data_IF_645462590885
#
_entry.id   IF_645462590885
#
_cell.length_a   1.000
_cell.length_b   1.000
_cell.length_c   1.000
_cell.angle_alpha   90.00
_cell.angle_beta   90.00
_cell.angle_gamma   90.00
#
_symmetry.space_group_name_H-M   'P 1'
#
loop_
_entity.id
_entity.type
_entity.pdbx_description
1 polymer ?
#
# COMPACT_ATOMS: atom_id res chain seq x y z
N UNK A 1 34.59 34.18 -47.80
CA UNK A 1 35.52 33.22 -47.38
C UNK A 1 35.92 32.90 -45.78
N UNK A 2 36.69 33.99 -45.32
CA UNK A 2 36.99 34.01 -43.94
C UNK A 2 36.09 33.86 -42.55
N UNK A 3 34.96 34.92 -42.91
CA UNK A 3 34.09 35.48 -42.01
C UNK A 3 33.04 34.05 -41.87
N UNK A 4 32.90 33.39 -42.23
CA UNK A 4 32.21 32.10 -42.58
C UNK A 4 32.14 30.85 -41.83
N UNK A 5 33.81 30.80 -41.45
CA UNK A 5 34.52 30.07 -41.04
C UNK A 5 34.67 30.64 -39.55
N UNK A 6 35.11 31.91 -39.18
CA UNK A 6 35.03 32.22 -37.72
C UNK A 6 33.73 32.06 -37.51
N UNK A 7 32.86 32.44 -38.16
CA UNK A 7 31.05 32.17 -37.17
C UNK A 7 31.08 30.68 -36.95
N UNK A 8 31.60 29.79 -37.55
CA UNK A 8 31.39 28.42 -37.60
C UNK A 8 32.26 28.18 -36.27
N UNK A 9 33.35 28.51 -36.25
CA UNK A 9 34.16 28.24 -34.84
C UNK A 9 33.45 28.54 -33.35
N UNK A 10 33.01 30.15 -33.66
CA UNK A 10 32.11 30.34 -32.67
C UNK A 10 31.11 29.62 -31.77
N UNK A 11 30.56 28.98 -33.06
CA UNK A 11 29.15 28.15 -32.72
C UNK A 11 29.58 27.20 -32.46
N UNK A 12 30.59 26.60 -32.93
CA UNK A 12 31.13 24.67 -32.39
C UNK A 12 31.67 25.19 -30.74
N UNK A 13 32.13 26.50 -30.52
CA UNK A 13 32.86 26.53 -29.15
C UNK A 13 31.49 26.96 -28.19
N UNK A 14 30.34 27.74 -28.65
CA UNK A 14 28.75 27.70 -27.61
C UNK A 14 28.44 26.19 -27.57
N UNK A 15 28.59 25.38 -28.95
CA UNK A 15 28.47 23.93 -28.41
C UNK A 15 28.67 22.72 -27.65
N UNK A 16 29.86 23.61 -27.30
CA UNK A 16 30.69 22.33 -26.75
C UNK A 16 30.72 23.27 -24.93
N UNK A 17 30.31 24.32 -25.25
CA UNK A 17 30.09 25.27 -24.07
C UNK A 17 28.82 24.60 -23.13
N UNK A 18 27.80 24.93 -23.86
CA UNK A 18 26.64 24.11 -23.64
C UNK A 18 26.41 22.68 -23.21
N UNK A 19 27.45 21.55 -24.08
CA UNK A 19 27.37 20.45 -23.60
C UNK A 19 28.11 20.12 -22.11
N UNK A 20 28.72 20.87 -22.42
CA UNK A 20 29.65 21.13 -20.80
C UNK A 20 28.53 21.43 -19.06
N UNK A 21 28.25 22.58 -19.63
CA UNK A 21 26.95 22.73 -18.96
C UNK A 21 25.84 21.48 -18.44
N UNK A 22 24.89 21.30 -19.52
CA UNK A 22 24.42 20.32 -19.68
C UNK A 22 24.77 18.74 -18.85
N UNK A 23 25.92 18.67 -18.66
CA UNK A 23 26.94 17.46 -17.93
C UNK A 23 26.62 17.51 -16.65
N UNK A 24 26.97 18.98 -15.79
CA UNK A 24 26.63 19.43 -14.61
C UNK A 24 25.49 19.24 -14.29
N UNK A 25 24.25 19.50 -15.19
CA UNK A 25 22.93 19.97 -15.21
C UNK A 25 22.44 18.20 -14.98
N UNK A 26 22.94 17.40 -15.91
CA UNK A 26 22.13 15.87 -15.32
C UNK A 26 22.58 15.15 -14.33
N UNK A 27 24.01 15.80 -14.11
CA UNK A 27 24.87 15.16 -12.66
C UNK A 27 23.70 15.42 -11.44
N UNK A 28 23.97 17.41 -11.15
CA UNK A 28 22.91 17.42 -10.14
C UNK A 28 21.50 17.19 -10.33
N UNK A 29 20.58 16.70 -11.30
CA UNK A 29 19.63 15.97 -11.37
C UNK A 29 19.68 14.55 -11.04
N UNK A 30 20.78 13.46 -11.21
CA UNK A 30 21.00 12.34 -10.75
C UNK A 30 21.08 12.29 -9.62
N UNK A 31 22.41 13.23 -8.95
CA UNK A 31 22.21 13.12 -7.74
C UNK A 31 20.72 13.78 -6.61
N UNK A 32 19.93 14.66 -7.07
CA UNK A 32 18.84 15.05 -6.11
C UNK A 32 17.67 13.76 -6.30
N UNK A 33 17.80 13.23 -7.28
CA UNK A 33 16.60 11.88 -7.52
C UNK A 33 17.22 10.70 -6.47
N UNK A 34 18.65 11.20 -6.72
CA UNK A 34 19.87 9.97 -5.40
C UNK A 34 19.09 10.31 -4.00
N UNK A 35 19.24 11.54 -3.96
CA UNK A 35 18.89 12.21 -2.77
C UNK A 35 17.54 12.11 -2.04
N UNK A 36 16.65 12.35 -3.28
CA UNK A 36 15.10 11.86 -2.75
C UNK A 36 14.37 10.67 -2.68
N UNK A 37 15.20 9.69 -2.77
CA UNK A 37 15.16 8.36 -2.66
C UNK A 37 15.97 8.01 -1.55
N UNK A 38 17.30 8.31 -0.91
CA UNK A 38 17.89 8.00 0.13
C UNK A 38 17.02 8.20 1.00
N UNK A 39 16.67 9.72 1.14
CA UNK A 39 15.90 10.55 2.14
C UNK A 39 14.95 9.60 3.00
N UNK A 40 13.76 8.83 3.05
CA UNK A 40 13.34 8.18 3.43
C UNK A 40 13.70 6.70 4.37
N UNK A 41 14.88 6.53 4.12
CA UNK A 41 15.37 5.45 4.98
C UNK A 41 15.97 6.17 6.19
N UNK A 42 16.34 7.39 6.07
CA UNK A 42 17.15 7.82 7.12
C UNK A 42 16.12 8.27 8.54
N UNK A 43 14.70 8.31 7.70
CA UNK A 43 13.60 8.31 9.15
C UNK A 43 13.41 7.11 9.84
N UNK A 44 13.42 7.73 11.23
CA UNK A 44 12.75 6.17 11.78
C UNK A 44 11.49 6.15 12.22
N UNK A 45 11.27 5.22 11.17
CA UNK A 45 9.99 4.49 11.04
C UNK A 45 8.84 3.62 12.26
N UNK A 46 9.82 3.35 13.15
CA UNK A 46 8.95 3.31 14.71
C UNK A 46 7.62 4.33 14.98
N UNK A 47 8.40 5.63 14.73
CA UNK A 47 7.65 6.54 15.00
C UNK A 47 6.18 6.98 14.49
N UNK A 48 6.60 6.47 13.18
CA UNK A 48 5.64 6.51 11.56
C UNK A 48 4.60 5.71 12.36
N UNK A 49 4.47 4.13 12.35
CA UNK A 49 3.91 3.42 12.48
C UNK A 49 2.68 3.64 13.39
N UNK A 50 3.25 4.47 14.96
CA UNK A 50 2.18 5.43 15.37
C UNK A 50 1.23 6.14 14.98
N UNK A 51 1.56 7.01 13.98
CA UNK A 51 0.28 8.01 13.27
C UNK A 51 -0.29 7.71 11.99
N UNK A 52 0.60 6.39 11.61
CA UNK A 52 -0.50 5.18 10.61
C UNK A 52 -1.31 4.58 11.40
N UNK A 53 -1.35 3.93 12.51
CA UNK A 53 -2.26 3.04 13.73
C UNK A 53 -3.13 4.27 13.71
N UNK A 54 -2.68 5.34 14.50
CA UNK A 54 -4.07 6.39 14.61
C UNK A 54 -5.00 6.51 13.27
N UNK A 55 -4.18 6.97 12.10
CA UNK A 55 -4.99 6.92 11.16
C UNK A 55 -5.82 5.27 10.65
N UNK A 56 -5.39 4.41 10.53
CA UNK A 56 -6.22 2.97 10.59
C UNK A 56 -6.93 3.06 11.43
N UNK A 57 -7.28 3.46 12.50
CA UNK A 57 -7.97 3.21 13.62
C UNK A 57 -9.07 4.05 13.50
N UNK A 58 -8.74 5.01 12.92
CA UNK A 58 -9.60 6.39 13.29
C UNK A 58 -10.78 6.35 11.64
N UNK A 59 -10.01 5.82 10.17
CA UNK A 59 -10.59 5.93 9.37
C UNK A 59 -10.99 4.73 8.83
N UNK A 60 -10.17 3.74 9.49
CA UNK A 60 -10.48 2.07 8.54
C UNK A 60 -10.91 0.96 10.00
N UNK A 61 -10.81 1.63 11.06
CA UNK A 61 -11.21 0.91 12.28
C UNK A 61 -10.27 -0.53 12.44
N UNK A 62 -9.06 -0.49 12.02
CA UNK A 62 -8.34 -1.72 12.78
C UNK A 62 -6.93 -0.84 13.37
N UNK A 63 -6.32 -2.18 13.91
CA UNK A 63 -4.84 -1.30 14.19
C UNK A 63 -3.74 -2.56 13.74
N UNK A 64 -2.40 -2.31 13.29
CA UNK A 64 -1.53 -3.43 13.52
C UNK A 64 -0.34 -3.21 14.83
N UNK A 65 -0.46 -4.35 15.37
CA UNK A 65 0.56 -4.43 16.46
C UNK A 65 1.62 -5.61 16.19
N UNK A 66 2.68 -5.64 17.26
CA UNK A 66 3.44 -6.32 17.77
C UNK A 66 4.28 -7.07 16.66
N UNK A 67 4.94 -5.74 16.06
CA UNK A 67 5.98 -5.96 14.29
C UNK A 67 7.21 -6.20 14.79
N UNK A 68 7.76 -7.43 14.22
CA UNK A 68 8.99 -7.59 14.36
C UNK A 68 9.73 -6.61 13.79
N UNK A 69 9.94 -6.37 12.43
CA UNK A 69 10.67 -5.91 11.83
C UNK A 69 9.84 -4.53 10.82
N UNK A 70 10.21 -3.54 10.95
CA UNK A 70 9.35 -2.55 9.37
C UNK A 70 10.65 -1.87 8.71
N UNK A 71 10.48 -2.40 7.48
CA UNK A 71 11.44 -1.83 6.10
C UNK A 71 10.26 -0.94 5.42
N UNK A 72 11.45 -0.03 5.19
CA UNK A 72 10.93 0.81 3.54
C UNK A 72 11.16 0.20 2.65
N UNK A 73 10.57 0.15 1.40
CA UNK A 73 10.36 -0.11 0.01
C UNK A 73 10.49 0.89 -0.65
N UNK A 74 11.13 1.47 -1.62
CA UNK A 74 11.03 2.34 -2.73
C UNK A 74 10.12 2.12 -4.03
N UNK A 75 11.08 0.90 -4.12
CA UNK A 75 10.96 0.36 -5.92
C UNK A 75 10.04 -1.07 -5.70
N UNK A 76 8.99 -1.33 -6.58
CA UNK A 76 8.85 -0.35 -7.62
C UNK A 76 7.47 0.65 -7.11
N UNK A 77 6.94 0.45 -5.85
CA UNK A 77 5.89 1.43 -5.27
C UNK A 77 6.58 1.74 -4.26
N UNK A 78 6.03 2.87 -3.61
CA UNK A 78 6.81 3.21 -2.30
C UNK A 78 5.83 2.41 -1.31
N UNK A 79 6.88 1.50 -0.34
CA UNK A 79 5.65 0.64 0.63
C UNK A 79 6.73 0.53 1.80
N UNK A 80 5.62 0.51 2.78
CA UNK A 80 6.32 -0.20 4.52
C UNK A 80 5.52 -1.87 4.52
N UNK A 81 6.78 -2.20 4.26
CA UNK A 81 7.02 -3.69 4.44
C UNK A 81 7.11 -3.58 6.14
N UNK A 82 6.08 -4.71 6.68
CA UNK A 82 6.46 -5.09 8.27
C UNK A 82 6.26 -6.61 7.85
N UNK A 83 6.80 -7.12 9.14
CA UNK A 83 6.83 -8.84 8.92
C UNK A 83 6.41 -9.06 10.88
N UNK A 84 5.66 -9.80 10.68
CA UNK A 84 5.30 -10.92 12.15
C UNK A 84 4.50 -9.97 12.73
N UNK A 85 3.35 -9.27 12.09
CA UNK A 85 2.30 -8.49 13.04
C UNK A 85 1.13 -9.31 12.95
N UNK A 86 0.19 -8.27 14.03
CA UNK A 86 -1.27 -8.98 13.99
C UNK A 86 -1.99 -7.75 13.72
N UNK A 87 -3.06 -8.19 12.98
CA UNK A 87 -3.91 -6.98 12.89
C UNK A 87 -5.59 -7.47 13.38
N UNK A 88 -5.88 -6.45 14.31
CA UNK A 88 -6.95 -6.30 14.96
C UNK A 88 -8.06 -5.43 14.38
N UNK A 89 -8.90 -6.05 13.97
CA UNK A 89 -10.39 -5.24 13.73
C UNK A 89 -11.75 -4.87 14.80
N UNK A 90 -10.75 -4.26 15.68
CA UNK A 90 -12.02 -3.21 17.13
C UNK A 90 -11.50 -4.31 17.56
N UNK A 91 -12.55 -3.83 19.14
CA UNK A 91 -12.26 -4.33 20.57
C UNK A 91 -12.50 -5.98 20.42
N UNK A 92 -13.40 -6.38 19.59
CA UNK A 92 -14.40 -8.11 19.44
C UNK A 92 -13.64 -9.06 18.75
N UNK A 93 -12.89 -8.60 17.78
CA UNK A 93 -12.50 -9.53 16.79
C UNK A 93 -11.16 -10.12 17.15
N UNK A 94 -10.93 -11.28 17.10
CA UNK A 94 -9.40 -12.06 17.29
C UNK A 94 -8.49 -11.34 16.68
N UNK A 95 -7.28 -10.86 17.01
CA UNK A 95 -6.17 -10.77 16.51
C UNK A 95 -5.90 -11.52 15.09
N UNK A 96 -5.29 -11.15 13.96
CA UNK A 96 -5.02 -12.28 13.15
C UNK A 96 -3.32 -11.99 12.76
N UNK A 97 -3.11 -12.67 12.97
CA UNK A 97 -1.38 -13.26 12.87
C UNK A 97 -1.11 -12.90 11.33
N UNK A 98 -0.29 -12.01 10.65
CA UNK A 98 0.26 -11.89 9.15
C UNK A 98 1.46 -12.02 9.23
N UNK A 99 2.11 -12.84 9.06
CA UNK A 99 3.50 -13.08 8.29
C UNK A 99 4.54 -11.48 7.41
N UNK A 100 3.76 -11.46 6.93
CA UNK A 100 4.34 -9.86 6.07
C UNK A 100 2.89 -9.14 5.42
N UNK A 101 3.05 -8.02 6.11
CA UNK A 101 1.88 -6.89 5.02
C UNK A 101 3.24 -5.78 4.90
N UNK A 102 2.48 -5.52 3.65
CA UNK A 102 3.13 -3.98 2.79
C UNK A 102 1.75 -2.99 2.31
N UNK A 103 2.12 -1.84 3.03
CA UNK A 103 1.00 -0.99 3.13
C UNK A 103 1.52 0.23 2.04
N UNK A 104 1.10 0.43 1.07
CA UNK A 104 1.53 1.08 -0.05
C UNK A 104 0.70 2.69 0.59
N UNK A 105 1.54 3.86 0.14
CA UNK A 105 1.02 5.11 0.37
C UNK A 105 1.41 5.94 -0.66
N UNK A 106 0.81 7.40 -0.72
CA UNK A 106 1.29 8.09 -1.66
C UNK A 106 2.69 8.39 -1.26
N UNK A 107 3.81 9.17 -2.44
CA UNK A 107 4.83 10.07 -1.96
C UNK A 107 4.83 10.80 -1.04
N UNK A 108 3.91 12.00 -0.96
CA UNK A 108 3.80 12.97 0.70
C UNK A 108 4.42 11.84 1.54
N UNK A 109 3.26 10.98 1.64
CA UNK A 109 3.09 10.20 3.13
C UNK A 109 4.70 9.91 3.46
N UNK A 110 5.36 9.38 2.77
CA UNK A 110 6.84 9.07 2.88
C UNK A 110 7.49 10.39 3.81
N UNK A 111 7.42 11.59 3.96
CA UNK A 111 8.33 12.46 4.32
C UNK A 111 7.40 13.13 5.48
N UNK A 112 6.05 13.22 5.36
CA UNK A 112 5.14 13.57 6.51
C UNK A 112 4.06 12.35 6.45
N UNK A 113 3.97 12.10 8.21
CA UNK A 113 3.02 11.19 8.56
C UNK A 113 1.77 11.94 8.42
N UNK A 114 1.46 12.98 8.44
CA UNK A 114 0.17 14.00 8.42
C UNK A 114 -0.86 13.67 7.28
N UNK A 115 0.43 13.53 5.91
CA UNK A 115 0.04 13.67 4.60
C UNK A 115 0.01 11.95 4.00
N UNK A 116 -0.19 11.25 5.07
CA UNK A 116 0.02 9.68 4.62
C UNK A 116 -1.85 9.05 4.10
N UNK A 117 -1.74 9.53 2.83
CA UNK A 117 -2.53 8.72 2.07
C UNK A 117 -2.53 7.15 2.11
N UNK A 118 -3.23 6.43 2.38
CA UNK A 118 -3.25 4.96 2.06
C UNK A 118 -4.26 4.37 0.89
N UNK A 119 -3.23 3.76 -0.04
CA UNK A 119 -3.82 3.21 -0.87
C UNK A 119 -3.99 1.85 -1.05
N UNK A 120 -3.11 0.90 -0.52
CA UNK A 120 -3.41 -0.58 -0.63
C UNK A 120 -2.77 -1.07 0.84
N UNK A 121 -3.50 -2.03 1.58
CA UNK A 121 -2.26 -2.61 2.04
C UNK A 121 -2.81 -4.08 1.41
N UNK A 122 -1.68 -4.83 1.19
CA UNK A 122 -1.05 -5.87 1.11
C UNK A 122 -0.86 -6.72 2.33
N UNK A 123 -1.74 -8.17 2.61
CA UNK A 123 -1.43 -9.17 3.41
C UNK A 123 -1.12 -10.60 3.31
N UNK A 124 -0.09 -11.36 3.76
CA UNK A 124 -0.10 -12.36 3.56
C UNK A 124 0.22 -12.94 5.02
N UNK A 125 -0.81 -14.05 5.29
CA UNK A 125 -0.22 -15.05 6.93
C UNK A 125 -0.71 -16.58 6.69
N UNK A 126 -0.71 -17.11 8.01
CA UNK A 126 -1.13 -18.64 7.93
C UNK A 126 -2.50 -18.74 8.89
N UNK A 127 -3.41 -19.20 8.87
CA UNK A 127 -4.36 -19.31 9.63
C UNK A 127 -4.98 -20.48 9.72
N UNK A 128 -4.82 -21.15 11.18
CA UNK A 128 -4.96 -22.76 10.94
C UNK A 128 -4.26 -24.22 10.26
N UNK A 129 -2.77 -23.78 10.02
CA UNK A 129 -1.94 -23.98 9.08
C UNK A 129 -2.31 -23.82 7.75
N UNK A 130 -3.26 -22.91 7.24
CA UNK A 130 -3.41 -22.69 5.48
C UNK A 130 -2.57 -21.46 5.50
N UNK A 131 -2.10 -21.14 4.58
CA UNK A 131 -1.50 -19.96 3.83
C UNK A 131 -2.73 -18.77 3.64
N UNK A 132 -2.43 -17.95 3.84
CA UNK A 132 -3.89 -16.98 3.05
C UNK A 132 -3.08 -15.84 2.60
N UNK A 133 -3.41 -15.52 1.47
CA UNK A 133 -3.22 -13.64 0.97
C UNK A 133 -4.29 -12.76 0.68
N UNK A 134 -4.36 -11.78 0.69
CA UNK A 134 -5.31 -10.72 0.55
C UNK A 134 -4.76 -9.51 0.06
N UNK A 135 -5.72 -8.33 -0.50
CA UNK A 135 -5.37 -7.24 0.09
C UNK A 135 -6.81 -5.98 0.38
N UNK A 136 -6.34 -5.12 1.14
CA UNK A 136 -7.59 -3.65 1.53
C UNK A 136 -7.43 -2.90 0.64
N UNK A 137 -8.08 -2.10 0.13
CA UNK A 137 -8.34 -1.29 -0.89
C UNK A 137 -9.27 0.10 0.03
N UNK A 138 -8.97 1.49 0.52
CA UNK A 138 -9.54 2.49 0.82
C UNK A 138 -10.48 2.62 -0.30
N UNK A 139 -11.79 3.30 -0.73
CA UNK A 139 -12.17 3.67 -1.28
C UNK A 139 -12.71 5.30 -1.14
N UNK A 140 -13.49 6.06 -1.70
CA UNK A 140 -14.00 6.97 -1.19
C UNK A 140 -15.42 6.58 -0.60
N UNK A 141 -16.13 5.45 -1.12
CA UNK A 141 -17.51 5.23 -0.53
C UNK A 141 -17.56 3.87 -0.11
N UNK A 142 -16.87 3.13 -0.48
CA UNK A 142 -16.41 1.19 -0.07
C UNK A 142 -15.02 1.23 -0.28
N UNK A 143 -15.08 0.55 1.44
CA UNK A 143 -13.40 0.04 1.14
C UNK A 143 -13.84 -1.46 1.02
N UNK A 144 -12.47 -1.90 -0.04
CA UNK A 144 -12.55 -3.33 -0.50
C UNK A 144 -11.36 -3.95 -0.01
N UNK A 145 -11.97 -5.40 0.63
CA UNK A 145 -11.31 -6.50 1.18
C UNK A 145 -11.30 -7.73 0.61
N UNK A 146 -10.35 -8.10 0.33
CA UNK A 146 -10.17 -9.12 -1.01
C UNK A 146 -9.28 -10.18 0.49
N UNK A 147 -9.59 -11.37 -0.29
CA UNK A 147 -8.66 -12.58 0.72
C UNK A 147 -8.74 -13.80 0.01
N UNK A 148 -7.72 -14.69 -0.14
CA UNK A 148 -7.56 -16.10 -1.03
C UNK A 148 -6.66 -17.22 0.14
N UNK A 149 -7.55 -18.20 0.39
CA UNK A 149 -6.61 -19.26 0.72
C UNK A 149 -6.60 -20.43 -0.46
N UNK A 150 -5.29 -20.21 -1.17
CA UNK A 150 -5.53 -21.17 -2.26
C UNK A 150 -5.67 -22.57 -1.97
N UNK A 151 -5.07 -23.21 -1.10
CA UNK A 151 -5.13 -24.43 -0.40
C UNK A 151 -6.09 -25.27 -0.45
N UNK A 152 -7.44 -23.87 -0.29
CA UNK A 152 -9.09 -24.52 -0.17
C UNK A 152 -9.52 -24.13 -1.41
N UNK A 153 -9.14 -23.37 -1.97
CA UNK A 153 -9.56 -23.03 -3.25
C UNK A 153 -10.84 -21.70 -2.69
N UNK A 154 -10.32 -21.28 -1.50
CA UNK A 154 -11.32 -20.20 -0.85
C UNK A 154 -11.20 -18.44 -1.52
N UNK A 155 -11.96 -17.77 -1.90
CA UNK A 155 -11.97 -16.64 -2.37
C UNK A 155 -12.98 -16.21 -1.94
N UNK A 156 -12.52 -14.49 -1.42
CA UNK A 156 -13.44 -14.06 -0.83
C UNK A 156 -13.42 -12.28 -1.31
N UNK A 157 -14.45 -11.48 -1.42
CA UNK A 157 -14.19 -9.74 -1.69
C UNK A 157 -15.64 -9.15 -0.55
N UNK A 158 -14.94 -9.04 0.08
CA UNK A 158 -15.91 -7.93 0.62
C UNK A 158 -15.77 -6.48 0.96
N UNK A 159 -16.77 -6.09 0.62
CA UNK A 159 -17.08 -4.25 0.81
C UNK A 159 -17.54 -4.03 1.95
N UNK A 160 -17.06 -3.17 2.45
CA UNK A 160 -16.93 -2.08 3.81
C UNK A 160 -17.57 -0.96 3.84
N UNK A 161 -18.93 -0.37 4.15
CA UNK A 161 -19.13 0.84 4.39
C UNK A 161 -19.01 1.33 5.53
N UNK A 162 -18.03 2.39 5.54
CA UNK A 162 -17.75 2.86 7.05
C UNK A 162 -18.76 4.33 6.95
N UNK A 163 -19.01 4.99 5.87
CA UNK A 163 -19.79 5.82 6.36
C UNK A 163 -21.35 6.02 6.80
N UNK A 164 -22.48 4.98 7.00
CA UNK A 164 -23.02 4.72 7.43
C UNK A 164 -22.83 5.17 9.00
N UNK A 165 -23.60 5.26 9.75
CA UNK A 165 -24.12 5.24 11.22
C UNK A 165 -23.69 3.77 11.78
N UNK A 166 -23.63 2.69 11.24
CA UNK A 166 -23.29 1.32 11.26
C UNK A 166 -22.78 0.63 10.00
N UNK A 167 -21.89 -0.04 10.12
CA UNK A 167 -20.78 -0.26 9.13
C UNK A 167 -21.39 -1.50 8.19
N UNK A 168 -21.71 -1.46 7.10
CA UNK A 168 -23.07 -2.45 6.58
C UNK A 168 -21.70 -3.12 5.75
N UNK A 169 -21.70 -4.34 5.44
CA UNK A 169 -20.73 -5.46 5.34
C UNK A 169 -21.14 -6.38 4.12
N UNK A 170 -21.25 -6.29 2.50
CA UNK A 170 -21.59 -6.80 2.16
C UNK A 170 -20.54 -7.72 1.06
N UNK A 171 -20.81 -9.05 0.48
CA UNK A 171 -19.78 -9.47 -0.43
C UNK A 171 -19.91 -10.28 -0.65
N UNK A 172 -19.07 -11.05 -1.46
CA UNK A 172 -19.32 -12.77 -2.20
C UNK A 172 -18.45 -13.93 -1.71
N UNK A 173 -18.40 -14.96 -1.21
CA UNK A 173 -17.01 -15.91 -1.07
C UNK A 173 -17.53 -17.21 -1.83
N UNK A 174 -16.53 -17.87 -2.72
CA UNK A 174 -16.17 -18.35 -3.48
C UNK A 174 -15.42 -19.58 -3.21
N UNK A 175 -15.92 -20.87 -3.20
CA UNK A 175 -15.00 -22.49 -2.58
C UNK A 175 -15.06 -23.65 -3.53
N UNK A 176 -14.21 -24.15 -3.87
CA UNK A 176 -14.06 -25.00 -4.27
C UNK A 176 -13.18 -25.65 -3.87
N UNK A 177 -14.65 -26.39 -2.83
CA UNK A 177 -13.99 -27.68 -1.99
C UNK A 177 -14.22 -29.20 -2.96
N UNK A 178 -15.08 -29.02 -3.45
CA UNK A 178 -15.31 -30.10 -4.47
C UNK A 178 -15.49 -29.81 -5.87
N UNK A 179 -15.78 -30.78 -6.84
CA UNK A 179 -15.83 -30.29 -7.80
C UNK A 179 -16.92 -29.44 -8.60
N UNK A 180 -17.74 -28.89 -7.16
CA UNK A 180 -18.76 -27.78 -7.29
C UNK A 180 -18.58 -26.76 -6.96
N UNK A 181 -18.61 -25.38 -8.01
CA UNK A 181 -18.15 -24.07 -6.99
C UNK A 181 -19.30 -23.81 -5.97
N UNK A 182 -18.86 -23.35 -4.56
CA UNK A 182 -20.00 -22.96 -3.79
C UNK A 182 -19.80 -21.36 -4.16
N UNK A 183 -20.86 -20.78 -4.23
CA UNK A 183 -21.00 -19.26 -4.20
C UNK A 183 -21.70 -18.89 -2.86
N UNK A 184 -21.85 -17.99 -1.70
CA UNK A 184 -22.16 -17.34 -1.03
C UNK A 184 -22.42 -16.05 -1.09
N UNK A 185 -23.40 -15.64 -1.46
CA UNK A 185 -23.50 -14.05 -1.75
C UNK A 185 -23.99 -13.43 -0.19
N UNK A 186 -23.52 -13.00 0.61
CA UNK A 186 -23.56 -12.11 2.33
C UNK A 186 -23.79 -11.12 2.08
N UNK A 187 -24.85 -10.34 3.07
CA UNK A 187 -25.14 -9.03 3.13
C UNK A 187 -24.85 -8.91 5.25
N UNK A 188 -24.63 -8.05 5.68
CA UNK A 188 -24.80 -7.99 6.75
C UNK A 188 -25.10 -6.38 7.89
N UNK A 189 -26.18 -6.43 8.37
CA UNK A 189 -26.58 -5.33 9.18
C UNK A 189 -25.67 -4.67 9.98
N UNK A 190 -26.32 -3.79 10.67
CA UNK A 190 -26.11 -2.57 11.48
C UNK A 190 -25.48 -3.98 13.03
N UNK A 191 -26.28 -4.76 13.11
CA UNK A 191 -26.32 -6.05 14.37
C UNK A 191 -25.22 -7.49 13.85
N UNK A 192 -25.03 -7.50 12.97
CA UNK A 192 -24.26 -8.23 11.67
C UNK A 192 -25.33 -9.30 12.22
N UNK A 193 -26.45 -9.29 11.63
CA UNK A 193 -27.16 -10.18 11.30
C UNK A 193 -27.20 -10.84 9.38
N UNK A 194 -27.28 -11.51 9.76
CA UNK A 194 -27.03 -12.28 8.23
C UNK A 194 -29.15 -11.71 7.18
N UNK A 195 -28.92 -11.22 6.32
CA UNK A 195 -29.82 -10.54 5.47
C UNK A 195 -30.42 -11.98 5.09
N UNK A 196 -29.53 -12.13 3.76
CA UNK A 196 -29.46 -12.63 2.50
C UNK A 196 -28.23 -13.89 2.33
N UNK A 197 -28.69 -14.85 1.97
CA UNK A 197 -27.77 -16.02 1.78
C UNK A 197 -28.00 -16.55 0.46
N UNK A 198 -28.00 -16.53 -0.44
CA UNK A 198 -28.01 -16.75 -2.22
C UNK A 198 -27.17 -18.23 -2.29
#
# INVERSE_FOLDING_TARGET
MIISILRKKEFIKKIYSFIYYLRYLILIFIFSIILLFTTPKIFNYVDKIEDINDKLKNQHGFIITNSDEIKYKIFPLPNLKIKNSYISFGKNFSNIRVKELKIFTNFRGLYSSKDVLLKQIKFKGNFLGYDFNGYYTPQENLNLLFFQVKSLGIESKVFLNNKKKFPVISGTMKSKVTNDNLIINFDYDKNLRFKNSN
#
